data_IF_917265211069
#
_entry.id   IF_917265211069
#
_cell.length_a   1.000
_cell.length_b   1.000
_cell.length_c   1.000
_cell.angle_alpha   90.00
_cell.angle_beta   90.00
_cell.angle_gamma   90.00
#
_symmetry.space_group_name_H-M   'P 1'
#
loop_
_entity.id
_entity.type
_entity.pdbx_description
1 polymer ?
#
# COMPACT_ATOMS: atom_id res chain seq x y z
N UNK A 1 30.37 -33.71 27.25
CA UNK A 1 29.14 -33.88 26.69
C UNK A 1 28.19 -32.79 26.79
N UNK A 2 28.09 -32.08 27.92
CA UNK A 2 27.32 -30.90 28.13
C UNK A 2 27.74 -29.56 26.99
N UNK A 3 28.89 -29.87 26.98
CA UNK A 3 29.67 -28.74 25.81
C UNK A 3 28.45 -28.75 24.53
N UNK A 4 28.74 -30.21 24.01
CA UNK A 4 28.51 -30.48 22.89
C UNK A 4 26.91 -30.45 22.50
N UNK A 5 25.86 -30.42 23.66
CA UNK A 5 24.55 -30.53 23.93
C UNK A 5 24.34 -28.65 23.45
N UNK A 6 24.92 -27.63 24.44
CA UNK A 6 24.83 -26.34 24.63
C UNK A 6 25.30 -25.73 23.29
N UNK A 7 26.12 -25.99 22.15
CA UNK A 7 26.61 -26.28 20.73
C UNK A 7 25.69 -26.27 19.91
N UNK A 8 25.11 -27.25 19.98
CA UNK A 8 23.80 -27.96 19.34
C UNK A 8 22.78 -26.73 19.37
N UNK A 9 22.54 -26.21 20.49
CA UNK A 9 20.86 -25.35 20.71
C UNK A 9 21.39 -24.03 19.80
N UNK A 10 23.00 -23.75 19.67
CA UNK A 10 23.32 -22.58 19.43
C UNK A 10 22.96 -22.60 18.14
N UNK A 11 23.55 -23.40 17.32
CA UNK A 11 23.34 -23.43 16.21
C UNK A 11 21.78 -23.67 15.46
N UNK A 12 21.39 -24.31 16.10
CA UNK A 12 19.79 -24.50 15.56
C UNK A 12 19.02 -23.45 15.91
N UNK A 13 19.54 -22.84 16.75
CA UNK A 13 18.97 -21.05 17.14
C UNK A 13 19.54 -19.95 16.16
N UNK A 14 20.82 -20.40 15.55
CA UNK A 14 21.51 -19.52 14.69
C UNK A 14 20.34 -19.84 13.33
N UNK A 15 20.22 -20.59 12.72
CA UNK A 15 19.47 -21.43 11.91
C UNK A 15 18.36 -20.89 11.83
N UNK A 16 17.03 -21.13 12.72
CA UNK A 16 15.77 -20.10 13.03
C UNK A 16 16.13 -19.05 12.24
N UNK A 17 16.96 -17.75 13.45
CA UNK A 17 17.15 -16.65 12.89
C UNK A 17 17.45 -16.41 11.25
N UNK A 18 18.30 -17.00 10.65
CA UNK A 18 18.73 -16.82 8.81
C UNK A 18 17.21 -17.83 8.05
N UNK A 19 16.75 -18.35 8.80
CA UNK A 19 15.27 -19.04 8.02
C UNK A 19 14.65 -17.63 7.86
N UNK A 20 14.18 -16.83 9.13
CA UNK A 20 13.55 -15.82 8.85
C UNK A 20 13.56 -14.16 8.58
N UNK A 21 15.31 -14.46 8.17
CA UNK A 21 15.85 -13.02 7.20
C UNK A 21 15.46 -13.86 5.93
N UNK A 22 15.70 -14.75 5.53
CA UNK A 22 15.37 -15.15 4.48
C UNK A 22 14.03 -15.25 3.96
N UNK A 23 13.02 -15.44 4.53
CA UNK A 23 11.61 -15.48 4.62
C UNK A 23 11.18 -14.11 4.59
N UNK A 24 11.99 -13.08 4.52
CA UNK A 24 11.73 -11.58 4.87
C UNK A 24 11.47 -11.31 2.97
N UNK A 25 10.08 -10.89 3.04
CA UNK A 25 9.41 -10.60 1.22
C UNK A 25 10.27 -9.55 0.52
N UNK A 26 11.43 -10.32 -0.72
CA UNK A 26 12.08 -9.92 -1.10
C UNK A 26 11.44 -8.26 -1.90
N UNK A 27 11.65 -7.15 -1.52
CA UNK A 27 10.90 -6.15 -2.56
C UNK A 27 11.89 -5.71 -4.29
N UNK A 28 12.26 -7.11 -4.44
CA UNK A 28 13.51 -7.18 -5.32
C UNK A 28 12.57 -7.58 -6.74
N UNK A 29 11.84 -8.49 -6.35
CA UNK A 29 10.98 -9.01 -7.48
C UNK A 29 10.59 -7.69 -8.00
N UNK A 30 9.85 -6.61 -7.47
CA UNK A 30 9.16 -5.60 -7.74
C UNK A 30 10.77 -4.85 -8.53
N UNK A 31 10.90 -5.35 -8.67
CA UNK A 31 12.33 -4.45 -8.94
C UNK A 31 12.45 -3.98 -10.42
N UNK A 32 11.70 -4.59 -11.56
CA UNK A 32 11.26 -4.65 -12.58
C UNK A 32 11.09 -2.82 -12.36
N UNK A 33 10.83 -2.42 -11.65
CA UNK A 33 10.79 -0.98 -12.23
C UNK A 33 9.55 -0.66 -12.55
N UNK A 34 8.85 -1.63 -13.26
CA UNK A 34 7.59 -0.62 -13.76
C UNK A 34 6.35 -1.45 -13.50
N UNK A 35 6.61 -2.49 -12.60
CA UNK A 35 5.33 -2.93 -11.64
C UNK A 35 5.34 -2.61 -10.51
N UNK A 36 3.84 -1.78 -10.03
CA UNK A 36 3.40 -1.08 -9.18
C UNK A 36 2.40 -1.89 -8.57
N UNK A 37 2.92 -2.66 -7.52
CA UNK A 37 1.59 -3.22 -6.35
C UNK A 37 0.49 -2.40 -6.45
N UNK A 38 -0.64 -3.15 -6.39
CA UNK A 38 -2.22 -2.19 -5.98
C UNK A 38 -2.06 -1.76 -4.55
N UNK A 39 -1.25 -2.53 -4.01
CA UNK A 39 -1.02 -1.79 -2.32
C UNK A 39 -0.38 -0.59 -1.87
N UNK A 40 0.46 -0.59 -2.83
CA UNK A 40 1.59 0.83 -2.66
C UNK A 40 1.03 2.05 -3.28
N UNK A 41 -0.28 1.35 -4.66
CA UNK A 41 -1.03 2.77 -5.36
C UNK A 41 -1.93 3.00 -4.12
N UNK A 42 -2.40 2.06 -3.64
CA UNK A 42 -3.64 2.42 -1.86
C UNK A 42 -2.73 3.47 -1.35
N UNK A 43 -1.42 3.07 -1.01
CA UNK A 43 -1.17 3.87 -0.14
C UNK A 43 -0.61 5.08 -0.26
N UNK A 44 -0.58 5.19 -1.13
CA UNK A 44 0.35 6.74 -2.29
C UNK A 44 -0.61 7.42 -2.23
N UNK A 45 -2.30 6.70 -2.64
CA UNK A 45 -3.29 7.63 -2.79
C UNK A 45 -3.94 8.57 -1.96
N UNK A 46 -3.77 7.06 -0.46
CA UNK A 46 -4.45 7.91 0.64
C UNK A 46 -3.35 8.56 1.32
N UNK A 47 -1.71 8.67 1.22
CA UNK A 47 -1.55 9.91 1.46
C UNK A 47 -1.08 11.28 1.18
N UNK A 48 -1.33 10.90 -0.68
CA UNK A 48 -1.65 12.01 -1.16
C UNK A 48 -3.49 12.94 -0.22
N UNK A 49 -4.19 11.98 -0.11
CA UNK A 49 -5.73 12.51 0.23
C UNK A 49 -5.12 13.34 1.90
N UNK A 50 -4.37 12.39 2.50
CA UNK A 50 -3.99 13.36 4.01
C UNK A 50 -3.41 14.60 3.81
N UNK A 51 -2.38 15.09 2.06
CA UNK A 51 -1.93 15.86 2.15
C UNK A 51 -2.57 17.05 1.60
N UNK A 52 -3.50 16.73 1.30
CA UNK A 52 -4.80 17.50 0.39
C UNK A 52 -5.70 18.17 1.64
N UNK A 53 -5.54 19.64 1.78
CA UNK A 53 -6.54 20.78 2.57
C UNK A 53 -7.75 20.34 2.74
N UNK A 54 -8.61 20.17 0.92
CA UNK A 54 -10.09 19.60 0.78
C UNK A 54 -10.35 18.51 1.02
N UNK A 55 -9.67 17.53 0.63
CA UNK A 55 -10.07 16.02 0.28
C UNK A 55 -9.00 15.35 1.71
N UNK A 56 -8.20 15.61 2.43
CA UNK A 56 -7.99 15.34 4.19
C UNK A 56 -9.10 14.43 4.94
N UNK A 57 -9.95 16.04 5.04
CA UNK A 57 -11.14 15.48 6.43
C UNK A 57 -12.29 15.12 5.33
N UNK A 58 -12.20 14.29 4.41
CA UNK A 58 -13.57 13.36 3.63
C UNK A 58 -13.00 12.19 4.45
N UNK A 59 -14.39 11.69 4.22
CA UNK A 59 -14.25 9.93 4.18
C UNK A 59 -14.60 9.29 2.62
N UNK A 60 -13.77 8.86 2.03
CA UNK A 60 -13.31 8.91 1.04
C UNK A 60 -12.32 7.39 1.14
N UNK A 61 -12.96 6.48 0.76
CA UNK A 61 -12.05 4.45 0.54
C UNK A 61 -11.65 4.66 -0.22
N UNK A 62 -10.48 4.36 -0.66
CA UNK A 62 -9.74 3.89 -1.59
C UNK A 62 -9.25 1.83 -1.84
N UNK A 63 -9.52 1.74 -2.52
CA UNK A 63 -9.30 -0.02 -2.87
C UNK A 63 -8.61 0.41 -4.60
N UNK A 64 -7.82 -0.26 -4.62
CA UNK A 64 -7.08 -0.89 -6.37
C UNK A 64 -7.09 -2.40 -6.23
N UNK A 65 -7.44 -2.40 -8.05
CA UNK A 65 -7.07 -3.36 -7.81
C UNK A 65 -6.53 -3.52 -9.55
N UNK A 66 -5.66 -4.43 -10.09
CA UNK A 66 -4.73 -4.36 -11.47
C UNK A 66 -4.75 -2.51 -12.00
N UNK A 67 -4.41 -1.77 -10.87
CA UNK A 67 -4.09 -0.44 -11.36
C UNK A 67 -5.23 0.69 -11.49
N UNK A 68 -6.31 0.13 -11.10
CA UNK A 68 -7.73 0.73 -11.39
C UNK A 68 -8.16 0.92 -9.72
N UNK A 69 -7.69 2.39 -9.86
CA UNK A 69 -8.29 3.04 -8.22
C UNK A 69 -9.72 2.89 -8.30
N UNK A 70 -10.24 2.42 -7.17
CA UNK A 70 -11.75 2.95 -6.58
C UNK A 70 -11.60 3.58 -5.72
N UNK A 71 -12.63 4.64 -5.70
CA UNK A 71 -12.71 5.62 -4.39
C UNK A 71 -14.44 5.43 -4.25
N UNK A 72 -14.63 6.00 -2.77
CA UNK A 72 -16.11 5.44 -2.50
C UNK A 72 -15.99 6.17 -1.25
N UNK A 73 -17.59 6.77 -0.77
CA UNK A 73 -17.61 7.17 0.08
C UNK A 73 -18.33 8.74 -0.09
N UNK A 74 -18.44 9.63 0.77
CA UNK A 74 -18.98 10.74 1.20
C UNK A 74 -18.37 11.94 1.30
N UNK A 75 -18.44 13.09 0.58
CA UNK A 75 -18.18 14.04 0.59
C UNK A 75 -19.34 15.29 0.45
N UNK A 76 -18.33 16.78 1.03
CA UNK A 76 -19.91 17.80 1.48
C UNK A 76 -19.92 17.99 0.04
N UNK A 77 -18.85 18.27 -0.77
CA UNK A 77 -19.30 19.09 -1.95
C UNK A 77 -18.81 18.49 -3.12
N UNK A 78 -19.60 18.81 -4.17
CA UNK A 78 -19.34 17.78 -5.63
C UNK A 78 -17.82 17.67 -6.27
N UNK A 79 -17.36 19.32 -5.75
CA UNK A 79 -16.21 19.38 -6.22
C UNK A 79 -14.47 18.65 -5.43
N UNK A 80 -15.23 18.49 -4.16
CA UNK A 80 -14.16 17.34 -3.44
C UNK A 80 -14.08 16.05 -4.24
N UNK A 81 -14.95 15.69 -4.50
CA UNK A 81 -15.47 14.52 -5.30
C UNK A 81 -14.17 14.68 -7.18
N UNK A 82 -14.26 15.31 -7.28
CA UNK A 82 -13.92 15.70 -8.42
C UNK A 82 -12.64 15.76 -8.28
N UNK A 83 -11.75 16.55 -7.22
CA UNK A 83 -10.33 16.92 -6.37
C UNK A 83 -9.68 14.98 -6.48
N UNK A 84 -10.58 14.56 -5.43
CA UNK A 84 -9.97 13.42 -5.28
C UNK A 84 -9.45 12.75 -6.61
N UNK A 85 -10.92 12.17 -7.53
CA UNK A 85 -10.47 12.04 -8.16
C UNK A 85 -9.45 12.11 -9.03
N UNK A 86 -8.92 13.31 -8.93
CA UNK A 86 -7.77 14.11 -10.30
C UNK A 86 -6.63 13.89 -8.82
N UNK A 87 -6.49 13.97 -7.95
CA UNK A 87 -5.38 13.35 -6.91
C UNK A 87 -5.43 11.81 -7.76
N UNK A 88 -6.00 11.09 -7.45
CA UNK A 88 -5.89 9.51 -7.45
C UNK A 88 -5.18 9.40 -9.10
N UNK A 89 -5.60 10.15 -9.95
CA UNK A 89 -5.19 9.86 -11.36
C UNK A 89 -3.64 10.23 -11.37
N UNK A 90 -3.36 11.12 -10.82
CA UNK A 90 -2.02 11.85 -10.79
C UNK A 90 -0.57 10.68 -10.06
N UNK A 91 -1.31 10.03 -9.38
CA UNK A 91 -0.45 8.80 -8.61
C UNK A 91 0.14 7.93 -9.89
N UNK A 92 1.50 7.74 -10.04
CA UNK A 92 2.20 6.63 -10.67
C UNK A 92 1.64 5.16 -10.83
N UNK A 93 1.38 4.61 -11.53
CA UNK A 93 1.02 3.25 -11.58
C UNK A 93 -0.72 3.22 -11.44
N UNK A 94 -1.64 4.36 -11.38
CA UNK A 94 -2.86 4.34 -11.37
C UNK A 94 -2.97 4.19 -13.08
N UNK A 95 -3.81 3.09 -13.29
CA UNK A 95 -4.33 3.07 -14.91
C UNK A 95 -5.99 3.51 -14.99
N UNK A 96 -6.08 3.87 -14.08
CA UNK A 96 -8.01 4.16 -14.30
C UNK A 96 -8.03 4.51 -12.75
N UNK A 97 -9.05 5.22 -12.86
CA UNK A 97 -9.94 5.60 -11.41
C UNK A 97 -11.75 5.65 -11.61
N UNK A 98 -11.86 4.71 -10.85
CA UNK A 98 -13.66 4.78 -10.68
C UNK A 98 -14.31 5.74 -9.56
N UNK A 99 -14.84 6.29 -9.54
CA UNK A 99 -15.25 7.45 -8.70
C UNK A 99 -16.84 7.37 -8.51
N UNK A 100 -16.72 6.34 -7.30
CA UNK A 100 -17.72 6.14 -6.62
C UNK A 100 -18.24 7.16 -5.47
N UNK A 101 -17.74 8.28 -5.12
CA UNK A 101 -17.50 9.24 -4.28
C UNK A 101 -19.16 9.70 -4.84
N UNK A 102 -19.66 9.79 -3.19
CA UNK A 102 -21.11 10.49 -3.40
C UNK A 102 -21.12 11.89 -2.63
N UNK A 103 -22.27 12.60 -2.84
CA UNK A 103 -22.04 14.15 -2.04
C UNK A 103 -23.28 13.93 -1.09
N UNK A 104 -23.10 14.71 0.19
CA UNK A 104 -23.83 14.14 1.55
C UNK A 104 -25.25 14.98 1.00
#
# INVERSE_FOLDING_TARGET
MKIAHRLAHMMIAASVLTTLVACAPTPTREGTGEFIDDAMITGKVKAAFAADPDVKATEINVETFKGEVQLSGFVAQPADASRAADIARGIKGVKSVKNDVRVK
#
